data_IF_607450870959
#
_entry.id   IF_607450870959
#
_cell.length_a   1.000
_cell.length_b   1.000
_cell.length_c   1.000
_cell.angle_alpha   90.00
_cell.angle_beta   90.00
_cell.angle_gamma   90.00
#
_symmetry.space_group_name_H-M   'P 1'
#
loop_
_entity.id
_entity.type
_entity.pdbx_description
1 polymer ?
#
# COMPACT_ATOMS: atom_id res chain seq x y z
N UNK A 1 -28.15 12.13 -15.06
CA UNK A 1 -27.62 11.45 -13.43
C UNK A 1 -28.96 11.89 -12.56
N UNK A 2 -28.31 10.91 -11.44
CA UNK A 2 -29.87 11.05 -10.29
C UNK A 2 -29.66 12.98 -9.81
N UNK A 3 -31.22 12.91 -9.12
CA UNK A 3 -30.98 14.10 -8.86
C UNK A 3 -30.15 14.62 -7.42
N UNK A 4 -29.33 13.09 -7.02
CA UNK A 4 -28.55 13.74 -5.96
C UNK A 4 -27.31 13.99 -6.53
N UNK A 5 -26.60 14.07 -7.65
CA UNK A 5 -25.66 14.54 -8.05
C UNK A 5 -24.01 13.30 -7.43
N UNK A 6 -24.39 11.93 -7.08
CA UNK A 6 -23.99 10.99 -6.40
C UNK A 6 -23.17 9.80 -8.11
N UNK A 7 -22.40 10.48 -7.97
CA UNK A 7 -21.62 9.27 -9.26
C UNK A 7 -21.38 7.78 -8.73
N UNK A 8 -21.65 7.31 -8.25
CA UNK A 8 -21.79 6.05 -7.51
C UNK A 8 -22.52 4.82 -8.38
N UNK A 9 -23.73 5.52 -9.05
CA UNK A 9 -24.90 4.99 -10.10
C UNK A 9 -24.02 4.42 -11.22
N UNK A 10 -23.01 5.30 -11.49
CA UNK A 10 -22.19 4.80 -13.32
C UNK A 10 -21.14 4.32 -13.11
N UNK A 11 -20.61 4.05 -12.09
CA UNK A 11 -19.26 3.00 -12.19
C UNK A 11 -18.24 3.70 -12.88
N UNK A 12 -17.13 3.42 -12.93
CA UNK A 12 -15.63 4.14 -13.07
C UNK A 12 -15.33 4.03 -14.34
N UNK A 13 -15.76 2.81 -15.07
CA UNK A 13 -15.51 2.32 -16.92
C UNK A 13 -16.28 3.22 -17.30
N UNK A 14 -17.52 3.49 -17.23
CA UNK A 14 -18.39 4.55 -17.98
C UNK A 14 -17.74 5.81 -17.74
N UNK A 15 -17.51 6.63 -17.20
CA UNK A 15 -16.53 7.69 -16.86
C UNK A 15 -15.45 7.94 -17.87
N UNK A 16 -14.43 6.64 -17.60
CA UNK A 16 -13.39 6.56 -18.40
C UNK A 16 -14.08 6.63 -19.75
N UNK A 17 -15.00 5.91 -20.04
CA UNK A 17 -15.21 5.92 -21.70
C UNK A 17 -15.82 7.40 -22.12
N UNK A 18 -16.63 7.78 -21.08
CA UNK A 18 -17.09 9.28 -21.55
C UNK A 18 -15.70 9.99 -21.89
N UNK A 19 -14.99 9.98 -20.68
CA UNK A 19 -13.10 11.22 -20.90
C UNK A 19 -12.48 10.79 -22.14
N UNK A 20 -12.78 9.22 -22.65
CA UNK A 20 -12.05 9.13 -24.18
C UNK A 20 -13.52 9.51 -25.32
N UNK A 21 -14.10 9.78 -25.18
CA UNK A 21 -15.31 10.63 -26.27
C UNK A 21 -14.60 11.84 -26.32
N UNK A 22 -13.98 12.72 -25.77
CA UNK A 22 -13.94 14.22 -25.17
C UNK A 22 -13.46 14.77 -26.63
N UNK A 23 -14.51 15.63 -27.48
CA UNK A 23 -13.79 15.97 -28.66
C UNK A 23 -12.62 17.43 -28.14
N UNK A 24 -11.91 17.12 -29.48
CA UNK A 24 -10.77 18.51 -29.06
C UNK A 24 -11.71 19.76 -29.33
N UNK A 25 -11.05 20.82 -28.89
CA UNK A 25 -11.29 22.22 -28.84
C UNK A 25 -12.13 22.67 -30.61
N UNK A 26 -11.42 22.22 -31.99
CA UNK A 26 -11.91 22.52 -32.73
C UNK A 26 -13.53 21.51 -32.98
N UNK A 27 -13.33 20.32 -32.79
CA UNK A 27 -14.58 19.77 -33.02
C UNK A 27 -15.73 20.48 -31.85
N UNK A 28 -15.21 20.76 -30.57
CA UNK A 28 -16.46 21.75 -29.66
C UNK A 28 -16.87 22.58 -30.23
N UNK A 29 -16.31 23.39 -31.13
CA UNK A 29 -16.63 24.94 -31.84
C UNK A 29 -17.20 24.21 -32.76
N UNK A 30 -16.93 23.67 -33.73
CA UNK A 30 -17.86 23.01 -34.92
C UNK A 30 -19.20 22.52 -34.45
N UNK A 31 -19.16 21.68 -33.05
CA UNK A 31 -20.11 21.11 -33.00
C UNK A 31 -21.49 22.16 -32.11
N UNK A 32 -20.52 22.88 -31.54
CA UNK A 32 -21.55 23.76 -30.96
C UNK A 32 -22.55 24.78 -31.41
N UNK A 33 -21.11 25.70 -32.69
CA UNK A 33 -22.21 26.30 -33.87
C UNK A 33 -22.88 25.95 -34.86
N UNK A 34 -22.58 24.33 -34.64
CA UNK A 34 -23.90 23.84 -36.21
C UNK A 34 -25.16 24.43 -35.77
N UNK A 35 -26.15 25.39 -36.55
CA UNK A 35 -26.79 25.49 -36.86
C UNK A 35 -28.06 25.13 -37.55
N UNK A 36 -27.25 24.61 -38.68
CA UNK A 36 -28.01 23.30 -39.78
C UNK A 36 -28.80 22.21 -38.99
N UNK A 37 -29.99 21.80 -40.11
CA UNK A 37 -30.09 20.51 -39.74
C UNK A 37 -30.00 19.05 -38.84
N UNK A 38 -30.18 19.06 -37.53
CA UNK A 38 -29.34 18.18 -37.08
C UNK A 38 -30.04 16.92 -37.26
N UNK A 39 -31.32 16.09 -38.07
CA UNK A 39 -30.87 15.01 -39.33
C UNK A 39 -29.66 14.58 -39.85
N UNK A 40 -28.94 15.59 -40.00
CA UNK A 40 -27.93 15.44 -41.04
C UNK A 40 -26.44 14.89 -40.12
N UNK A 41 -26.63 15.44 -38.67
CA UNK A 41 -25.70 14.81 -37.57
C UNK A 41 -25.77 13.65 -37.45
N UNK A 42 -24.67 12.39 -37.42
CA UNK A 42 -24.06 11.55 -36.87
C UNK A 42 -24.91 10.80 -35.58
N UNK A 43 -25.41 9.86 -35.22
CA UNK A 43 -25.55 9.36 -34.11
C UNK A 43 -24.81 9.65 -33.01
N UNK A 44 -23.40 9.79 -33.28
CA UNK A 44 -22.42 10.34 -32.16
C UNK A 44 -22.10 12.07 -32.11
N UNK A 45 -22.23 12.68 -33.26
CA UNK A 45 -21.92 14.05 -33.28
C UNK A 45 -23.51 14.42 -32.62
N UNK A 46 -24.69 13.81 -32.58
CA UNK A 46 -26.00 14.07 -31.64
C UNK A 46 -25.59 14.14 -30.69
N UNK A 47 -25.11 13.03 -29.97
CA UNK A 47 -24.77 13.06 -28.92
C UNK A 47 -23.80 13.83 -27.88
N UNK A 48 -23.06 13.98 -28.70
CA UNK A 48 -21.73 15.09 -28.28
C UNK A 48 -22.36 16.31 -27.97
N UNK A 49 -22.89 16.99 -29.36
CA UNK A 49 -23.71 18.38 -29.05
C UNK A 49 -24.39 18.17 -27.88
N UNK A 50 -25.36 17.36 -27.73
CA UNK A 50 -26.36 17.26 -26.37
C UNK A 50 -25.73 17.75 -25.12
N UNK A 51 -24.19 16.27 -25.10
CA UNK A 51 -23.55 16.71 -24.24
C UNK A 51 -22.97 17.88 -23.95
N UNK A 52 -22.24 18.44 -24.84
CA UNK A 52 -22.16 20.18 -24.82
C UNK A 52 -22.53 21.10 -24.21
N UNK A 53 -24.00 20.99 -24.74
CA UNK A 53 -24.97 21.90 -23.94
C UNK A 53 -24.75 21.76 -22.41
N UNK A 54 -24.19 20.69 -21.80
CA UNK A 54 -23.94 20.27 -20.37
C UNK A 54 -23.39 21.86 -19.62
N UNK A 55 -22.98 22.62 -19.35
CA UNK A 55 -21.86 23.38 -18.96
C UNK A 55 -21.02 22.53 -17.92
N UNK A 56 -19.79 22.80 -18.21
CA UNK A 56 -18.56 22.04 -18.02
C UNK A 56 -18.38 20.00 -17.83
N UNK A 57 -19.49 19.95 -19.12
CA UNK A 57 -19.71 18.76 -18.81
C UNK A 57 -18.37 17.73 -19.07
N UNK A 58 -17.46 17.93 -19.69
CA UNK A 58 -15.96 17.04 -19.64
C UNK A 58 -15.40 16.99 -18.54
N UNK A 59 -15.19 18.47 -17.91
CA UNK A 59 -14.54 18.94 -16.61
C UNK A 59 -15.29 17.73 -15.29
N UNK A 60 -16.78 17.83 -15.72
CA UNK A 60 -17.41 17.02 -14.58
C UNK A 60 -17.03 15.69 -14.58
N UNK A 61 -17.31 14.74 -15.75
CA UNK A 61 -16.62 13.51 -16.02
C UNK A 61 -15.94 13.50 -15.30
N UNK A 62 -14.75 14.11 -15.66
CA UNK A 62 -13.30 13.87 -15.42
C UNK A 62 -12.94 13.79 -13.69
N UNK A 63 -13.96 15.08 -13.16
CA UNK A 63 -14.29 15.34 -11.24
C UNK A 63 -14.94 13.81 -11.25
N UNK A 64 -15.93 12.95 -11.42
CA UNK A 64 -16.88 12.05 -11.51
C UNK A 64 -15.62 10.44 -11.29
N UNK A 65 -14.56 10.86 -12.44
CA UNK A 65 -13.90 9.43 -12.50
C UNK A 65 -13.20 9.57 -11.48
N UNK A 66 -12.42 10.72 -11.14
CA UNK A 66 -11.36 11.00 -9.86
C UNK A 66 -12.43 10.46 -8.52
N UNK A 67 -13.34 10.83 -8.57
CA UNK A 67 -14.21 10.80 -7.07
C UNK A 67 -14.51 9.10 -7.21
N UNK A 68 -14.97 8.67 -8.07
CA UNK A 68 -15.30 6.83 -8.52
C UNK A 68 -13.73 6.09 -8.05
N UNK A 69 -12.76 6.30 -8.47
CA UNK A 69 -11.41 5.80 -8.11
C UNK A 69 -10.59 6.29 -6.84
N UNK A 70 -11.56 7.18 -6.14
CA UNK A 70 -10.63 7.99 -4.92
C UNK A 70 -10.62 7.12 -3.57
N UNK A 71 -11.79 6.76 -3.26
CA UNK A 71 -11.49 5.72 -2.08
C UNK A 71 -10.60 4.40 -2.73
N UNK A 72 -10.94 3.54 -3.38
CA UNK A 72 -9.97 2.72 -3.69
C UNK A 72 -8.26 2.86 -4.11
N UNK A 73 -7.69 4.15 -4.25
CA UNK A 73 -6.37 4.73 -4.54
C UNK A 73 -6.23 4.83 -2.79
N UNK A 74 -6.69 5.24 -2.25
CA UNK A 74 -6.46 5.66 -0.92
C UNK A 74 -6.19 4.07 0.47
N UNK A 75 -7.26 3.31 -0.45
CA UNK A 75 -7.20 2.04 0.64
C UNK A 75 -5.89 1.81 -0.01
N UNK A 76 -5.78 1.25 -1.28
CA UNK A 76 -4.36 0.53 -1.76
C UNK A 76 -3.29 1.57 -0.96
N UNK A 77 -2.93 2.58 -0.84
CA UNK A 77 -2.03 3.24 0.03
C UNK A 77 -2.26 3.26 1.57
N UNK A 78 -3.07 3.18 2.56
CA UNK A 78 -3.02 3.17 3.00
C UNK A 78 -2.37 1.17 3.98
N UNK A 79 -3.17 0.34 2.83
CA UNK A 79 -2.66 -0.90 3.66
C UNK A 79 -1.40 -1.33 3.08
N UNK A 80 -0.85 -0.41 1.75
CA UNK A 80 0.93 -0.53 1.73
C UNK A 80 1.76 0.08 2.61
N UNK A 81 1.64 1.48 3.39
CA UNK A 81 1.76 2.03 4.35
C UNK A 81 1.73 1.28 5.48
N UNK A 82 0.54 0.74 6.11
CA UNK A 82 0.40 -0.13 7.10
C UNK A 82 1.03 -0.95 7.33
N UNK A 83 1.45 -2.11 6.50
CA UNK A 83 2.12 -2.71 6.15
C UNK A 83 3.58 -3.20 6.10
N UNK A 84 4.03 -1.58 6.02
CA UNK A 84 5.48 -1.22 5.76
C UNK A 84 5.91 -1.02 7.33
N UNK A 85 4.66 -0.34 7.89
CA UNK A 85 4.79 0.21 9.51
C UNK A 85 4.61 -1.11 10.48
N UNK A 86 3.93 -1.85 10.03
CA UNK A 86 4.12 -2.88 10.64
C UNK A 86 5.15 -3.99 10.59
N UNK A 87 6.05 -4.00 9.32
CA UNK A 87 7.00 -4.60 9.16
C UNK A 87 8.51 -3.72 10.09
N UNK A 88 8.26 -2.68 9.91
CA UNK A 88 9.44 -1.58 10.32
C UNK A 88 9.81 -2.17 12.25
N UNK A 89 7.62 -1.81 12.68
CA UNK A 89 8.43 -1.63 14.03
C UNK A 89 8.44 -3.69 14.35
N UNK A 90 8.02 -4.47 13.83
CA UNK A 90 8.27 -5.95 13.80
C UNK A 90 9.82 -6.04 13.54
N UNK A 91 10.81 -5.44 12.67
CA UNK A 91 12.02 -5.45 12.78
C UNK A 91 12.11 -4.83 13.63
N UNK A 92 12.08 -3.55 14.31
CA UNK A 92 12.77 -2.79 15.53
C UNK A 92 12.17 -3.33 16.76
N UNK A 93 11.33 -4.26 17.03
CA UNK A 93 10.86 -5.17 18.20
C UNK A 93 12.19 -6.34 18.53
N UNK A 94 13.14 -5.77 19.85
CA UNK A 94 13.73 -6.87 20.30
C UNK A 94 15.59 -6.29 20.05
N UNK A 95 16.08 -5.12 19.73
CA UNK A 95 17.51 -4.95 19.82
C UNK A 95 17.70 -4.37 21.17
N UNK A 96 18.30 -5.44 22.20
CA UNK A 96 18.55 -4.92 23.68
C UNK A 96 20.00 -5.27 24.05
N UNK A 97 20.37 -4.66 22.99
CA UNK A 97 22.08 -4.98 22.71
C UNK A 97 23.23 -4.12 22.97
N UNK A 98 22.60 -2.99 23.08
CA UNK A 98 23.37 -2.34 24.15
C UNK A 98 24.88 -1.67 22.62
N UNK A 99 24.72 -1.38 21.84
CA UNK A 99 25.84 -0.99 20.40
C UNK A 99 26.03 -2.18 20.12
N UNK A 100 25.79 -3.90 20.39
CA UNK A 100 26.08 -4.59 19.31
C UNK A 100 26.19 -3.65 17.88
N UNK A 101 26.96 -4.01 16.94
CA UNK A 101 27.42 -4.11 15.33
C UNK A 101 26.36 -4.55 15.36
N UNK A 102 25.41 -4.55 14.19
CA UNK A 102 24.31 -5.11 13.48
C UNK A 102 25.14 -6.82 12.97
N UNK A 103 24.65 -7.56 12.80
CA UNK A 103 25.12 -8.74 11.42
C UNK A 103 23.95 -8.33 10.30
N UNK A 104 24.62 -8.10 9.20
CA UNK A 104 23.26 -8.00 7.75
C UNK A 104 22.91 -9.44 7.62
N UNK A 105 21.44 -9.01 7.12
CA UNK A 105 21.04 -10.14 7.23
C UNK A 105 21.08 -10.62 5.64
N UNK A 106 21.77 -10.52 5.08
CA UNK A 106 22.45 -11.47 3.77
C UNK A 106 23.84 -12.29 4.47
N UNK A 107 23.75 -12.41 5.41
CA UNK A 107 24.54 -13.47 6.15
C UNK A 107 23.65 -14.36 6.80
N UNK A 108 22.58 -14.20 6.81
CA UNK A 108 21.31 -15.44 7.28
C UNK A 108 21.35 -16.13 5.98
N UNK A 109 21.07 -15.44 4.64
CA UNK A 109 21.46 -16.57 3.15
C UNK A 109 22.18 -17.40 3.28
N UNK A 110 23.52 -16.95 3.94
CA UNK A 110 24.57 -17.95 3.54
C UNK A 110 25.02 -19.34 4.58
N UNK A 111 23.69 -19.13 5.69
CA UNK A 111 23.43 -20.19 6.08
C UNK A 111 22.72 -21.50 5.69
N UNK A 112 22.39 -21.33 4.76
CA UNK A 112 21.40 -22.27 3.69
C UNK A 112 22.88 -22.88 2.96
N UNK A 113 23.71 -22.36 3.03
CA UNK A 113 24.69 -22.51 1.64
C UNK A 113 25.75 -22.99 2.48
N UNK A 114 25.71 -23.03 3.60
CA UNK A 114 27.00 -23.75 4.40
C UNK A 114 26.83 -25.10 4.77
N UNK A 115 27.61 -26.17 4.46
CA UNK A 115 27.60 -27.55 4.51
C UNK A 115 28.02 -27.95 5.66
N UNK A 116 27.88 -28.77 6.35
CA UNK A 116 28.58 -30.01 7.30
C UNK A 116 29.32 -30.92 6.71
N UNK A 117 30.17 -31.27 6.99
CA UNK A 117 30.63 -32.75 6.67
C UNK A 117 30.00 -33.46 6.13
N UNK A 118 29.10 -34.22 6.50
CA UNK A 118 28.33 -34.84 5.79
C UNK A 118 27.97 -34.43 4.53
N UNK A 119 27.92 -33.28 4.16
CA UNK A 119 27.41 -32.41 2.50
C UNK A 119 26.00 -32.50 2.18
N UNK A 120 25.44 -33.00 3.08
CA UNK A 120 23.90 -32.94 3.19
C UNK A 120 23.19 -32.03 4.08
N UNK A 121 23.89 -31.72 5.76
CA UNK A 121 23.21 -30.90 6.54
C UNK A 121 23.80 -29.31 6.09
N UNK A 122 22.62 -28.76 6.38
CA UNK A 122 23.70 -27.30 6.78
C UNK A 122 23.22 -26.28 7.59
N UNK A 123 24.06 -25.16 7.64
CA UNK A 123 24.57 -24.56 9.04
C UNK A 123 23.13 -24.04 9.77
N UNK A 124 21.88 -23.89 8.55
CA UNK A 124 20.76 -23.65 8.89
C UNK A 124 20.27 -24.38 9.92
N UNK A 125 19.99 -25.69 9.13
CA UNK A 125 19.36 -27.20 9.53
C UNK A 125 19.89 -27.02 11.14
N UNK A 126 21.33 -26.85 11.49
CA UNK A 126 21.16 -26.48 12.79
C UNK A 126 20.98 -25.74 13.68
N UNK A 127 21.09 -24.43 13.30
CA UNK A 127 20.73 -23.26 13.64
C UNK A 127 18.85 -23.90 14.26
N UNK A 128 18.39 -24.01 13.31
CA UNK A 128 16.50 -24.52 13.49
C UNK A 128 16.73 -25.47 14.58
N UNK A 129 17.21 -26.65 14.43
CA UNK A 129 17.61 -27.76 15.70
C UNK A 129 17.88 -27.36 16.75
N UNK A 130 18.71 -26.42 17.20
CA UNK A 130 19.28 -25.92 18.21
C UNK A 130 18.10 -24.89 19.02
N UNK A 131 17.46 -24.31 18.07
CA UNK A 131 16.39 -22.94 18.50
C UNK A 131 15.40 -23.98 18.58
N UNK A 132 15.10 -25.09 18.90
CA UNK A 132 14.12 -26.43 18.90
C UNK A 132 14.59 -26.76 20.34
N UNK A 133 15.60 -26.91 20.49
CA UNK A 133 16.41 -27.74 21.75
C UNK A 133 16.37 -26.71 22.86
N UNK A 134 16.56 -25.49 22.56
CA UNK A 134 16.97 -23.85 23.64
C UNK A 134 15.82 -23.42 23.90
N UNK A 135 14.45 -23.93 23.27
CA UNK A 135 13.35 -23.73 23.48
C UNK A 135 12.38 -24.19 24.72
N UNK A 136 13.58 -25.46 24.71
CA UNK A 136 12.74 -26.85 25.29
C UNK A 136 13.01 -26.42 26.84
N UNK A 137 14.06 -25.79 26.83
CA UNK A 137 14.63 -25.99 28.68
C UNK A 137 14.37 -24.54 29.36
N UNK A 138 13.68 -23.36 29.05
CA UNK A 138 13.60 -22.59 29.46
C UNK A 138 12.27 -22.47 30.66
N UNK A 139 11.84 -23.84 30.79
CA UNK A 139 10.20 -23.50 31.50
C UNK A 139 10.11 -24.24 33.03
N UNK A 140 11.65 -24.77 33.27
CA UNK A 140 11.95 -25.56 34.56
C UNK A 140 12.80 -25.20 35.57
N UNK A 141 13.31 -24.01 36.08
CA UNK A 141 13.83 -23.23 36.94
C UNK A 141 13.63 -22.57 37.97
N UNK A 142 12.63 -22.77 38.60
CA UNK A 142 12.29 -22.38 40.01
C UNK A 142 11.22 -23.73 40.25
N UNK A 143 12.10 -24.28 41.06
CA UNK A 143 11.43 -24.90 42.70
C UNK A 143 12.95 -26.59 43.20
N UNK A 144 13.29 -26.31 43.88
CA UNK A 144 14.18 -26.90 44.26
C UNK A 144 13.09 -27.86 45.42
N UNK A 145 12.89 -29.52 44.80
CA UNK A 145 12.76 -30.27 45.40
C UNK A 145 12.67 -31.75 44.71
N UNK A 146 13.58 -32.43 45.44
CA UNK A 146 13.98 -34.10 45.07
C UNK A 146 12.59 -34.61 45.30
N UNK A 147 12.26 -35.77 44.04
CA UNK A 147 12.06 -36.98 44.78
C UNK A 147 12.16 -37.78 43.43
N UNK A 148 12.48 -38.69 43.22
CA UNK A 148 12.70 -39.89 41.85
C UNK A 148 11.90 -40.73 41.84
N UNK A 149 11.57 -40.46 40.28
CA UNK A 149 10.76 -41.92 39.64
C UNK A 149 11.23 -41.65 37.87
N UNK A 150 11.35 -43.08 37.70
CA UNK A 150 11.79 -44.00 36.71
C UNK A 150 11.23 -43.05 35.46
N UNK A 151 11.06 -42.83 34.17
CA UNK A 151 11.09 -42.81 33.03
C UNK A 151 11.69 -41.31 32.17
N UNK A 152 13.37 -42.20 31.05
CA UNK A 152 13.53 -41.37 30.36
C UNK A 152 12.51 -40.96 28.94
N UNK A 153 11.24 -40.93 28.62
CA UNK A 153 10.74 -40.59 27.56
C UNK A 153 10.42 -39.38 27.90
N UNK A 154 10.89 -38.61 28.52
CA UNK A 154 10.54 -37.15 28.74
C UNK A 154 10.43 -36.35 27.54
N UNK A 155 9.04 -35.87 27.19
CA UNK A 155 9.13 -34.18 26.65
C UNK A 155 9.91 -33.73 25.59
N UNK A 156 10.69 -34.90 24.89
CA UNK A 156 11.27 -34.53 24.01
C UNK A 156 10.00 -34.02 22.40
N UNK A 157 9.19 -34.69 22.41
CA UNK A 157 7.84 -34.15 21.64
C UNK A 157 7.09 -32.82 21.95
N UNK A 158 7.05 -32.46 22.83
CA UNK A 158 6.78 -31.19 23.95
C UNK A 158 7.69 -29.96 23.48
N UNK A 159 8.82 -30.45 23.58
CA UNK A 159 9.89 -29.54 23.25
C UNK A 159 9.75 -29.16 22.23
N UNK A 160 9.75 -30.38 20.77
CA UNK A 160 9.70 -30.19 19.63
C UNK A 160 8.65 -29.56 18.87
N UNK A 161 7.52 -29.65 19.76
CA UNK A 161 6.45 -28.93 19.00
C UNK A 161 6.46 -27.43 19.67
N UNK A 162 6.84 -27.33 20.66
CA UNK A 162 7.06 -26.08 21.09
C UNK A 162 8.53 -25.16 20.55
N UNK A 163 9.51 -26.04 20.18
CA UNK A 163 10.39 -24.49 18.81
C UNK A 163 9.73 -24.99 17.77
N UNK A 164 9.43 -25.38 17.25
CA UNK A 164 8.93 -26.12 15.95
C UNK A 164 6.91 -24.44 15.71
N UNK A 165 6.50 -24.35 17.12
CA UNK A 165 5.87 -23.73 17.04
C UNK A 165 6.13 -21.76 17.21
N UNK A 166 7.60 -22.42 17.41
CA UNK A 166 8.21 -20.95 17.24
C UNK A 166 8.75 -20.76 16.25
N UNK A 167 9.39 -21.45 15.78
CA UNK A 167 9.79 -21.74 13.88
C UNK A 167 8.32 -21.28 13.07
N UNK A 168 7.07 -22.12 13.26
CA UNK A 168 6.37 -21.64 12.52
C UNK A 168 5.58 -20.53 12.80
N UNK A 169 5.55 -19.22 13.82
CA UNK A 169 5.60 -18.21 13.98
C UNK A 169 6.45 -17.23 12.85
N UNK A 170 7.54 -17.62 13.19
CA UNK A 170 8.57 -16.62 12.35
C UNK A 170 7.78 -16.76 10.79
N UNK A 171 7.11 -18.21 9.98
CA UNK A 171 6.09 -17.47 8.62
C UNK A 171 5.32 -16.72 8.68
N UNK A 172 4.17 -16.34 9.95
CA UNK A 172 3.20 -15.76 10.16
C UNK A 172 3.60 -14.16 10.05
N UNK A 173 4.99 -13.95 10.76
CA UNK A 173 5.78 -12.91 11.11
C UNK A 173 6.01 -11.93 10.67
N UNK A 174 7.09 -13.05 9.17
CA UNK A 174 7.00 -12.32 7.95
C UNK A 174 6.35 -12.34 6.72
N UNK A 175 4.89 -12.16 6.99
CA UNK A 175 3.86 -12.34 5.76
C UNK A 175 3.94 -11.03 4.96
N UNK A 176 4.21 -9.52 6.14
CA UNK A 176 4.05 -8.70 5.84
C UNK A 176 5.63 -7.84 5.40
N UNK A 177 6.33 -8.46 5.87
CA UNK A 177 8.11 -8.12 4.98
C UNK A 177 8.06 -8.97 3.45
N UNK A 178 7.39 -10.28 3.58
CA UNK A 178 7.10 -10.41 2.08
C UNK A 178 6.77 -9.14 0.87
N UNK A 179 5.41 -8.78 1.89
CA UNK A 179 4.43 -7.97 0.77
C UNK A 179 5.59 -6.58 0.57
N UNK A 180 6.43 -6.56 1.76
CA UNK A 180 6.99 -4.91 2.01
C UNK A 180 8.36 -5.25 0.51
N UNK A 181 8.69 -6.11 0.61
CA UNK A 181 9.87 -6.57 -0.09
C UNK A 181 9.41 -6.84 -1.81
N UNK A 182 8.02 -6.36 -1.94
CA UNK A 182 7.58 -6.22 -3.02
C UNK A 182 6.98 -4.69 -3.60
N UNK A 183 7.26 -3.82 -2.70
CA UNK A 183 6.70 -2.36 -3.09
C UNK A 183 8.17 -1.73 -3.45
N UNK A 184 7.58 -0.61 -4.26
CA UNK A 184 8.74 0.58 -4.40
C UNK A 184 8.09 1.93 -3.64
N UNK A 185 9.26 2.68 -3.08
CA UNK A 185 8.63 4.09 -2.51
C UNK A 185 8.89 4.70 -3.50
N UNK A 186 9.40 4.83 -4.79
CA UNK A 186 8.64 5.78 -5.58
C UNK A 186 8.05 6.13 -6.70
N UNK A 187 7.34 4.64 -6.23
CA UNK A 187 5.55 4.64 -6.85
C UNK A 187 5.00 4.71 -6.16
N UNK A 188 4.89 4.10 -4.27
CA UNK A 188 3.96 4.59 -3.62
C UNK A 188 3.84 6.33 -3.85
N UNK A 189 5.20 6.96 -3.52
CA UNK A 189 4.99 8.54 -3.44
C UNK A 189 4.32 9.23 -4.55
N UNK A 190 4.80 8.78 -5.65
CA UNK A 190 4.29 8.87 -6.94
C UNK A 190 2.41 8.91 -7.24
N UNK A 191 2.19 7.75 -6.39
CA UNK A 191 0.52 7.59 -5.93
C UNK A 191 -0.07 8.63 -5.43
N UNK A 192 0.59 9.28 -3.85
CA UNK A 192 0.32 9.97 -3.41
C UNK A 192 -0.03 11.58 -3.87
N UNK A 193 1.53 11.81 -4.77
CA UNK A 193 1.37 12.96 -5.49
C UNK A 193 0.16 12.95 -6.55
N UNK A 194 -0.11 11.67 -7.28
CA UNK A 194 -1.41 11.95 -8.26
C UNK A 194 -2.89 11.95 -7.40
N UNK A 195 -2.68 11.77 -6.21
CA UNK A 195 -4.09 11.83 -5.82
C UNK A 195 -4.08 13.26 -5.28
N UNK A 196 -3.21 14.04 -4.44
CA UNK A 196 -2.68 15.69 -4.68
C UNK A 196 -3.21 16.13 -5.68
N UNK A 197 -2.84 16.07 -7.12
CA UNK A 197 -2.90 16.96 -8.58
C UNK A 197 -4.33 16.78 -8.56
N UNK A 198 -4.83 15.08 -8.22
CA UNK A 198 -6.23 14.83 -9.17
C UNK A 198 -7.07 15.36 -8.22
N UNK A 199 -7.20 15.72 -6.91
CA UNK A 199 -7.77 16.64 -6.24
C UNK A 199 -7.96 18.14 -6.18
N UNK A 200 -6.53 18.50 -6.91
CA UNK A 200 -6.61 19.98 -7.34
C UNK A 200 -7.11 20.10 -8.71
N UNK A 201 -7.03 19.40 -9.82
CA UNK A 201 -8.10 19.20 -10.48
C UNK A 201 -9.99 19.52 -10.69
N UNK A 202 -9.84 18.90 -9.56
CA UNK A 202 -11.38 18.45 -9.38
C UNK A 202 -11.46 19.70 -8.22
N UNK A 203 -10.79 20.33 -7.82
CA UNK A 203 -10.98 22.05 -6.91
C UNK A 203 -11.23 23.09 -8.01
N UNK A 204 -10.38 23.01 -9.39
CA UNK A 204 -10.48 23.79 -10.46
C UNK A 204 -11.84 23.99 -10.79
N UNK A 205 -12.84 22.52 -11.17
CA UNK A 205 -13.62 22.59 -11.67
C UNK A 205 -15.05 23.35 -10.44
N UNK A 206 -14.40 24.07 -9.69
CA UNK A 206 -15.53 24.83 -8.76
C UNK A 206 -15.64 26.37 -9.02
N UNK A 207 -14.37 26.42 -9.67
CA UNK A 207 -13.98 28.07 -10.43
C UNK A 207 -14.98 28.79 -10.92
N UNK A 208 -15.59 28.12 -11.94
CA UNK A 208 -16.31 27.71 -13.06
C UNK A 208 -17.64 28.00 -12.41
N UNK A 209 -18.11 28.00 -11.47
CA UNK A 209 -19.49 27.69 -10.73
C UNK A 209 -20.03 29.40 -11.18
N UNK A 210 -21.38 29.11 -11.85
CA UNK A 210 -22.33 30.42 -11.92
C UNK A 210 -23.29 30.23 -11.33
N UNK A 211 -23.94 31.59 -11.11
CA UNK A 211 -25.21 30.87 -9.94
C UNK A 211 -26.50 30.97 -11.13
N UNK A 212 -26.44 30.96 -12.29
CA UNK A 212 -27.39 29.68 -12.84
C UNK A 212 -27.22 28.59 -13.18
N UNK A 213 -25.96 28.02 -13.14
CA UNK A 213 -26.04 26.34 -13.15
C UNK A 213 -26.77 25.73 -11.85
N UNK A 214 -27.46 25.08 -12.85
CA UNK A 214 -28.45 24.35 -11.87
C UNK A 214 -28.23 22.71 -11.66
N UNK A 215 -28.12 21.70 -10.28
CA UNK A 215 -28.00 20.95 -10.33
C UNK A 215 -26.90 20.44 -9.15
N UNK A 216 -26.83 19.29 -8.22
CA UNK A 216 -26.32 19.14 -6.70
C UNK A 216 -24.86 18.55 -7.38
N UNK A 217 -24.28 18.57 -8.28
CA UNK A 217 -22.92 18.50 -8.72
C UNK A 217 -22.09 19.13 -7.75
N UNK A 218 -22.44 20.27 -7.90
CA UNK A 218 -21.12 21.24 -6.97
C UNK A 218 -21.16 21.29 -5.80
N UNK A 219 -22.74 20.99 -5.19
CA UNK A 219 -22.21 21.14 -3.77
C UNK A 219 -21.85 19.45 -2.95
N UNK A 220 -22.16 18.44 -3.58
CA UNK A 220 -21.97 17.23 -3.61
C UNK A 220 -20.27 17.14 -3.60
N UNK A 221 -19.60 17.52 -4.57
CA UNK A 221 -18.33 17.88 -5.00
C UNK A 221 -17.57 18.44 -4.04
N UNK A 222 -18.03 20.32 -3.39
CA UNK A 222 -17.42 20.53 -2.26
C UNK A 222 -17.18 19.75 -0.78
N UNK A 223 -18.60 19.28 -0.38
CA UNK A 223 -18.27 17.70 0.53
C UNK A 223 -17.16 16.73 0.46
N UNK A 224 -17.63 16.50 -1.11
CA UNK A 224 -16.07 15.50 -1.18
C UNK A 224 -15.08 16.12 -1.08
N UNK A 225 -14.49 17.70 -1.55
CA UNK A 225 -13.16 17.77 -1.64
C UNK A 225 -12.61 17.83 -0.12
N UNK A 226 -13.77 18.27 0.92
CA UNK A 226 -13.63 18.30 2.26
C UNK A 226 -12.84 16.51 3.00
N UNK A 227 -13.44 16.15 2.66
CA UNK A 227 -13.46 14.56 3.04
C UNK A 227 -12.05 14.03 2.43
N UNK A 228 -12.03 14.58 0.91
CA UNK A 228 -10.69 13.74 0.28
C UNK A 228 -9.13 14.63 0.98
N UNK A 229 -9.29 15.47 1.21
CA UNK A 229 -8.34 16.33 1.63
C UNK A 229 -7.91 15.86 3.28
N UNK A 230 -8.45 15.46 4.22
CA UNK A 230 -8.67 15.09 5.45
C UNK A 230 -7.97 13.53 4.92
N UNK A 231 -7.95 12.88 4.57
CA UNK A 231 -7.74 11.81 4.09
C UNK A 231 -6.68 11.43 2.96
N UNK A 232 -6.27 12.50 2.77
CA UNK A 232 -4.74 12.59 1.62
C UNK A 232 -3.61 13.21 3.45
N UNK A 233 -4.17 13.96 3.46
CA UNK A 233 -3.10 14.27 4.67
C UNK A 233 -2.88 13.21 5.88
N UNK A 234 -4.21 12.28 6.05
CA UNK A 234 -3.80 11.04 6.96
C UNK A 234 -2.66 10.34 5.99
N UNK A 235 -2.89 9.86 4.64
CA UNK A 235 -2.13 9.01 4.14
C UNK A 235 -1.04 9.55 4.31
N UNK A 236 -0.40 11.06 3.72
CA UNK A 236 1.08 11.58 4.05
C UNK A 236 1.67 11.20 5.70
N UNK A 237 0.76 11.46 5.82
CA UNK A 237 1.19 11.36 7.56
C UNK A 237 1.59 9.99 7.63
N UNK A 238 0.89 9.03 7.19
CA UNK A 238 1.20 7.17 6.84
C UNK A 238 2.42 7.21 6.02
N UNK A 239 2.47 7.80 4.93
CA UNK A 239 3.77 7.97 4.44
C UNK A 239 5.00 8.08 4.72
N UNK A 240 5.11 9.45 5.69
CA UNK A 240 6.18 9.59 6.72
C UNK A 240 6.48 8.79 7.89
N UNK A 241 5.87 8.23 8.36
CA UNK A 241 6.08 7.34 9.26
C UNK A 241 6.66 5.94 9.22
N UNK A 242 5.69 5.63 8.04
CA UNK A 242 6.04 3.87 7.35
C UNK A 242 7.37 4.43 6.66
N UNK A 243 8.11 5.29 5.92
CA UNK A 243 9.14 6.00 5.04
C UNK A 243 10.32 5.91 6.28
N UNK A 244 10.11 6.89 7.42
CA UNK A 244 10.87 6.78 8.69
C UNK A 244 11.26 5.20 8.98
N UNK A 245 10.19 4.15 9.35
CA UNK A 245 10.19 3.17 9.91
C UNK A 245 11.17 2.45 9.44
N UNK A 246 11.12 2.44 7.84
CA UNK A 246 12.06 1.85 6.83
C UNK A 246 13.34 1.75 7.04
N UNK A 247 13.82 3.44 6.75
CA UNK A 247 14.87 4.08 6.85
C UNK A 247 15.61 3.54 8.05
N UNK A 248 14.86 3.76 9.00
CA UNK A 248 15.72 3.36 10.58
C UNK A 248 16.41 1.57 10.49
N UNK A 249 15.21 0.68 10.11
CA UNK A 249 15.57 -0.44 10.40
C UNK A 249 16.73 -1.23 9.37
N UNK A 250 16.60 0.14 7.85
CA UNK A 250 17.89 -0.42 7.13
C UNK A 250 19.15 0.28 7.50
N UNK A 251 19.17 1.06 7.88
CA UNK A 251 20.60 1.58 8.50
C UNK A 251 20.73 0.89 9.64
N UNK A 252 20.10 0.21 10.31
CA UNK A 252 19.94 -0.81 11.36
C UNK A 252 20.75 -2.12 11.01
N UNK A 253 20.32 -2.65 9.92
CA UNK A 253 20.70 -3.95 9.39
C UNK A 253 21.89 -3.65 8.32
N UNK A 254 22.37 -2.35 7.67
CA UNK A 254 22.72 -2.50 6.51
C UNK A 254 23.64 -1.10 6.81
N UNK A 255 23.76 -0.31 7.76
CA UNK A 255 24.72 0.79 7.85
C UNK A 255 24.37 1.97 6.97
N UNK A 256 24.64 2.98 6.99
CA UNK A 256 24.83 4.66 6.11
C UNK A 256 24.71 4.20 5.08
N UNK A 257 23.69 4.72 4.19
CA UNK A 257 23.08 3.93 3.27
C UNK A 257 23.52 4.90 2.20
N UNK A 258 23.88 6.09 2.46
CA UNK A 258 24.24 7.32 1.57
C UNK A 258 25.54 6.86 0.56
N UNK A 259 26.29 5.65 0.58
CA UNK A 259 26.94 5.10 -0.06
C UNK A 259 26.76 3.62 -0.81
N UNK A 260 26.19 3.52 -1.05
CA UNK A 260 25.48 2.02 -1.71
C UNK A 260 24.05 1.92 -1.83
N UNK A 261 23.83 2.39 -2.84
CA UNK A 261 22.41 2.61 -3.56
C UNK A 261 20.66 2.86 -3.22
N UNK A 262 20.45 3.68 -3.59
CA UNK A 262 19.08 4.92 -3.42
C UNK A 262 17.61 4.22 -3.43
N UNK A 263 17.43 2.45 -2.61
CA UNK A 263 16.08 1.80 -2.76
C UNK A 263 15.97 2.12 -0.99
N UNK A 264 14.90 2.63 -0.42
CA UNK A 264 14.17 2.59 1.10
C UNK A 264 13.77 1.09 1.58
N UNK A 265 13.39 0.33 0.24
CA UNK A 265 12.93 -0.67 0.40
C UNK A 265 13.78 -1.96 0.44
N UNK A 266 15.18 -1.95 -0.03
CA UNK A 266 16.14 -2.56 0.20
C UNK A 266 16.01 -3.87 1.41
N UNK A 267 15.93 -3.61 2.56
CA UNK A 267 15.96 -4.20 3.58
C UNK A 267 15.13 -5.37 3.38
N UNK A 268 13.78 -5.36 2.56
CA UNK A 268 12.76 -6.08 2.67
C UNK A 268 12.94 -7.09 0.96
N UNK A 269 13.81 -6.81 0.40
CA UNK A 269 14.82 -7.83 -0.79
C UNK A 269 15.94 -8.68 -0.25
N UNK A 270 15.62 -9.54 0.24
CA UNK A 270 16.49 -10.63 0.93
C UNK A 270 16.19 -12.08 -0.20
#
# INVERSE_FOLDING_TARGET
MDDTGNPEGLGAELFETLVKMAPTKEEEIKLKNYDGDLSKLGPAERFLKQVLDIPLAFKRVEAMLYRANFETEVNYLKKSFQSLEVTGNRMNVGTNRGGAKSFKLDTLLKLADIKGTDGKTTLLHFVVQEIIRSEGTGAESTNENVQNQTNPQFNEDEFRKKGLQVVAGLSRDFGNVKKAAGMDSDVLSSYVIKLEMGLDKVRLVLQYVKPDMQGNFFNSTEIFLKDAEEKILKIKADEIRALFLVKEVTEYFHGDTTKEEAHPFRIFMI
#
